data_IF_743074438147
#
_entry.id   IF_743074438147
#
_cell.length_a   1.000
_cell.length_b   1.000
_cell.length_c   1.000
_cell.angle_alpha   90.00
_cell.angle_beta   90.00
_cell.angle_gamma   90.00
#
_symmetry.space_group_name_H-M   'P 1'
#
loop_
_entity.id
_entity.type
_entity.pdbx_description
1 polymer ?
#
# COMPACT_ATOMS: atom_id res chain seq x y z
N UNK A 1 13.24 9.95 -18.48
CA UNK A 1 11.64 10.60 -18.88
C UNK A 1 11.21 8.67 -19.75
N UNK A 2 11.17 7.62 -19.01
CA UNK A 2 11.00 6.44 -20.06
C UNK A 2 9.80 5.70 -19.44
N UNK A 3 9.53 6.02 -17.78
CA UNK A 3 8.17 5.35 -17.59
C UNK A 3 6.90 5.77 -17.88
N UNK A 4 6.77 7.19 -18.07
CA UNK A 4 5.70 7.92 -18.73
C UNK A 4 4.63 7.61 -20.07
N UNK A 5 5.68 7.04 -20.85
CA UNK A 5 5.00 6.60 -22.22
C UNK A 5 4.22 5.15 -22.33
N UNK A 6 4.92 4.13 -21.43
CA UNK A 6 4.18 2.85 -21.21
C UNK A 6 2.99 2.86 -20.71
N UNK A 7 2.61 3.95 -19.98
CA UNK A 7 1.17 3.79 -19.22
C UNK A 7 0.05 4.73 -19.97
N UNK A 8 0.53 5.88 -21.00
CA UNK A 8 -0.27 6.65 -21.42
C UNK A 8 -0.69 5.61 -23.05
N UNK A 9 0.46 4.54 -23.48
CA UNK A 9 0.05 4.24 -24.81
C UNK A 9 -0.85 2.70 -24.44
N UNK A 10 -0.24 2.10 -23.34
CA UNK A 10 -1.55 1.14 -23.01
C UNK A 10 -3.36 2.01 -22.68
N UNK A 11 -3.47 2.96 -22.43
CA UNK A 11 -4.51 3.54 -22.21
C UNK A 11 -4.96 4.25 -23.19
N UNK A 12 -4.29 4.88 -24.49
CA UNK A 12 -4.80 5.43 -25.55
C UNK A 12 -5.13 4.42 -26.98
N UNK A 13 -4.39 3.62 -26.96
CA UNK A 13 -4.83 2.78 -28.11
C UNK A 13 -6.47 1.70 -28.13
N UNK A 14 -6.20 1.18 -27.06
CA UNK A 14 -7.55 0.27 -26.80
C UNK A 14 -9.19 0.94 -26.85
N UNK A 15 -10.06 0.14 -27.18
CA UNK A 15 -11.52 0.13 -27.06
C UNK A 15 -11.96 0.40 -25.56
N UNK A 16 -12.72 1.16 -25.08
CA UNK A 16 -13.49 1.76 -23.77
C UNK A 16 -13.69 0.28 -23.08
N UNK A 17 -13.65 -0.89 -23.41
CA UNK A 17 -13.87 -2.28 -22.52
C UNK A 17 -12.20 -2.52 -22.38
N UNK A 18 -11.47 -2.33 -23.05
CA UNK A 18 -9.76 -3.20 -23.43
C UNK A 18 -9.24 -1.88 -22.33
N UNK A 19 -9.59 -0.73 -21.93
CA UNK A 19 -8.80 0.21 -21.38
C UNK A 19 -9.36 -0.11 -19.73
N UNK A 20 -10.22 -0.78 -19.70
CA UNK A 20 -10.97 -1.26 -18.07
C UNK A 20 -9.87 -2.05 -17.93
N UNK A 21 -9.93 -3.17 -18.41
CA UNK A 21 -9.64 -4.57 -18.34
C UNK A 21 -7.91 -4.55 -17.93
N UNK A 22 -7.48 -3.19 -18.70
CA UNK A 22 -5.73 -3.09 -18.78
C UNK A 22 -5.63 -2.98 -17.50
N UNK A 23 -6.70 -1.92 -16.94
CA UNK A 23 -6.44 -0.70 -15.58
C UNK A 23 -6.91 -1.29 -14.64
N UNK A 24 -7.61 -2.54 -14.26
CA UNK A 24 -8.14 -3.56 -13.18
C UNK A 24 -6.99 -4.16 -12.99
N UNK A 25 -6.19 -5.04 -14.09
CA UNK A 25 -5.65 -6.06 -13.84
C UNK A 25 -4.18 -5.05 -13.01
N UNK A 26 -3.53 -3.90 -13.51
CA UNK A 26 -2.87 -3.24 -13.29
C UNK A 26 -2.93 -2.96 -11.32
N UNK A 27 -3.98 -2.39 -11.04
CA UNK A 27 -4.17 -2.54 -9.59
C UNK A 27 -4.10 -3.68 -9.32
N UNK A 28 -4.69 -4.69 -9.52
CA UNK A 28 -4.50 -6.00 -8.58
C UNK A 28 -2.90 -6.57 -8.62
N UNK A 29 -2.09 -6.44 -9.85
CA UNK A 29 -1.07 -6.56 -10.20
C UNK A 29 -0.02 -5.37 -8.84
N UNK A 30 -0.65 -4.29 -8.51
CA UNK A 30 0.33 -3.50 -7.67
C UNK A 30 0.06 -3.80 -6.43
N UNK A 31 -1.15 -4.17 -6.65
CA UNK A 31 -1.74 -5.02 -4.32
C UNK A 31 -1.05 -5.97 -4.49
N UNK A 32 -0.94 -7.17 -5.31
CA UNK A 32 -0.68 -8.07 -5.09
C UNK A 32 1.04 -8.46 -4.68
N UNK A 33 2.10 -7.10 -5.61
CA UNK A 33 3.10 -6.50 -5.60
C UNK A 33 3.80 -6.25 -3.71
N UNK A 34 2.99 -4.98 -3.87
CA UNK A 34 2.83 -4.29 -2.46
C UNK A 34 2.88 -5.72 -1.62
N UNK A 35 1.58 -6.22 -1.54
CA UNK A 35 1.12 -7.47 -0.45
C UNK A 35 2.78 -8.03 -0.31
N UNK A 36 2.91 -8.49 -1.33
CA UNK A 36 4.21 -9.57 -1.45
C UNK A 36 5.67 -9.08 -0.47
N UNK A 37 5.41 -7.03 -0.42
CA UNK A 37 6.67 -6.99 0.10
C UNK A 37 6.39 -6.86 1.84
N UNK A 38 5.12 -6.27 1.86
CA UNK A 38 4.35 -6.12 3.36
C UNK A 38 4.84 -7.49 3.42
N UNK A 39 4.35 -8.58 3.64
CA UNK A 39 4.68 -9.74 4.03
C UNK A 39 5.93 -10.22 3.83
N UNK A 40 6.93 -10.14 3.32
CA UNK A 40 8.50 -10.26 3.38
C UNK A 40 8.94 -9.22 4.89
N UNK A 41 8.51 -8.20 5.11
CA UNK A 41 8.66 -7.43 6.08
C UNK A 41 8.13 -7.96 7.42
N UNK A 42 6.65 -8.42 7.29
CA UNK A 42 6.43 -9.37 8.57
C UNK A 42 7.00 -10.54 8.79
N UNK A 43 7.42 -11.69 7.69
CA UNK A 43 8.34 -12.71 7.86
C UNK A 43 9.47 -11.95 8.30
N UNK A 44 10.69 -11.19 7.86
CA UNK A 44 11.49 -10.57 8.42
C UNK A 44 11.96 -10.40 10.39
N UNK A 45 10.04 -10.25 10.29
CA UNK A 45 9.83 -9.00 11.84
C UNK A 45 9.85 -10.06 12.54
N UNK A 46 9.12 -11.45 12.01
CA UNK A 46 8.67 -12.87 12.54
C UNK A 46 10.04 -13.41 13.28
N UNK A 47 11.30 -13.62 12.80
CA UNK A 47 12.73 -13.76 13.12
C UNK A 47 14.05 -12.85 14.04
N UNK A 48 13.01 -11.82 14.03
CA UNK A 48 14.38 -10.76 15.26
C UNK A 48 13.86 -11.16 16.33
N UNK A 49 14.70 -11.03 17.57
CA UNK A 49 14.67 -10.82 18.74
C UNK A 49 13.56 -9.06 19.74
N UNK A 50 12.61 -9.48 20.17
CA UNK A 50 12.16 -8.65 20.79
C UNK A 50 12.52 -7.06 20.77
N UNK A 51 13.82 -7.32 21.49
CA UNK A 51 14.76 -5.97 21.56
C UNK A 51 15.09 -5.55 20.80
N UNK A 52 14.78 -5.74 19.39
CA UNK A 52 15.06 -5.46 18.36
C UNK A 52 14.30 -4.63 16.96
N UNK A 53 13.02 -5.65 17.40
CA UNK A 53 11.46 -5.69 16.05
C UNK A 53 11.03 -3.90 16.32
N UNK A 54 10.86 -3.45 17.66
CA UNK A 54 10.49 -1.59 17.29
C UNK A 54 11.16 -0.82 16.66
N UNK A 55 12.47 -0.84 16.54
CA UNK A 55 12.98 -0.31 15.70
C UNK A 55 13.30 -0.72 14.25
N UNK A 56 13.34 -1.73 14.34
CA UNK A 56 12.92 -2.45 12.65
C UNK A 56 12.34 -1.84 12.13
N UNK A 57 10.67 -1.87 13.10
CA UNK A 57 9.60 -1.90 12.48
C UNK A 57 9.04 -0.38 12.28
N UNK A 58 9.64 0.38 12.89
CA UNK A 58 9.64 2.26 12.70
C UNK A 58 10.40 2.41 11.59
N UNK A 59 11.57 1.41 11.25
CA UNK A 59 12.33 2.04 10.21
C UNK A 59 11.56 1.50 8.70
N UNK A 60 11.14 0.37 8.60
CA UNK A 60 10.17 -0.25 7.47
C UNK A 60 9.25 0.63 7.33
N UNK A 61 8.54 1.19 8.45
CA UNK A 61 7.29 1.74 8.49
C UNK A 61 7.38 3.51 7.54
N UNK A 62 8.32 3.99 7.71
CA UNK A 62 9.50 5.29 7.25
C UNK A 62 9.50 4.70 6.33
N UNK A 63 10.08 3.80 5.86
CA UNK A 63 10.37 3.43 4.25
C UNK A 63 9.39 2.94 3.49
N UNK A 64 8.37 2.47 3.92
CA UNK A 64 6.98 2.06 3.45
C UNK A 64 6.11 3.58 2.93
N UNK A 65 6.29 4.02 3.88
CA UNK A 65 5.75 5.92 3.69
C UNK A 65 5.93 6.40 2.90
N UNK A 66 7.79 6.52 3.04
CA UNK A 66 8.14 7.26 1.86
C UNK A 66 7.88 6.61 0.48
N UNK A 67 7.70 5.22 -0.02
CA UNK A 67 7.65 4.58 -1.11
C UNK A 67 6.14 4.44 -1.74
N UNK A 68 5.22 4.99 0.24
CA UNK A 68 4.10 5.07 -1.22
C UNK A 68 3.77 6.64 -1.37
N UNK A 69 4.11 7.66 -0.74
CA UNK A 69 4.41 9.16 -1.69
C UNK A 69 5.46 9.18 -2.79
N UNK A 70 6.13 8.31 -3.11
CA UNK A 70 7.08 7.95 -4.07
C UNK A 70 6.18 7.29 -5.30
N UNK A 71 5.71 6.52 -5.16
CA UNK A 71 4.58 5.44 -5.74
C UNK A 71 3.62 6.74 -6.44
N UNK A 72 2.35 6.96 -5.90
CA UNK A 72 1.84 7.84 -5.84
C UNK A 72 2.08 9.24 -7.22
N UNK A 73 3.36 9.52 -6.76
CA UNK A 73 3.68 10.68 -7.76
C UNK A 73 4.28 9.64 -9.53
N UNK A 74 4.75 8.19 -9.61
CA UNK A 74 4.73 7.63 -10.38
C UNK A 74 3.53 7.69 -11.05
N UNK A 75 2.56 7.02 -10.45
CA UNK A 75 1.41 6.64 -10.62
C UNK A 75 0.26 7.49 -10.86
N UNK A 76 0.42 8.13 -10.61
CA UNK A 76 -0.48 9.66 -10.97
C UNK A 76 -1.20 9.98 -12.02
N UNK A 77 -0.84 9.30 -13.25
CA UNK A 77 -2.18 9.34 -14.14
C UNK A 77 -2.80 8.42 -13.99
N UNK A 78 -2.13 7.08 -13.64
CA UNK A 78 -3.44 5.95 -13.35
C UNK A 78 -4.16 6.24 -12.15
N UNK A 79 -3.56 7.00 -11.33
CA UNK A 79 -4.53 7.14 -10.35
C UNK A 79 -5.61 8.24 -10.56
N UNK A 80 -5.62 9.64 -11.51
CA UNK A 80 -6.75 10.62 -11.71
C UNK A 80 -7.32 9.92 -12.64
N UNK A 81 -6.67 9.23 -13.51
CA UNK A 81 -7.86 8.65 -14.41
C UNK A 81 -8.57 7.54 -14.45
N UNK A 82 -7.84 6.45 -13.94
CA UNK A 82 -8.56 4.83 -13.48
C UNK A 82 -8.84 5.01 -12.11
N UNK A 83 -7.72 5.11 -11.17
CA UNK A 83 -8.54 4.86 -9.85
C UNK A 83 -9.95 6.09 -9.28
N UNK A 84 -9.78 7.04 -9.95
CA UNK A 84 -10.73 7.79 -9.43
C UNK A 84 -12.07 8.08 -9.67
N UNK A 85 -11.77 7.34 -11.25
CA UNK A 85 -13.54 7.00 -11.76
C UNK A 85 -13.87 5.70 -11.70
N UNK A 86 -13.28 4.55 -11.27
CA UNK A 86 -13.84 3.67 -10.24
C UNK A 86 -14.05 3.72 -9.35
N UNK A 87 -14.17 4.88 -8.50
CA UNK A 87 -13.77 4.88 -7.21
C UNK A 87 -15.23 5.92 -7.25
N UNK A 88 -15.72 6.43 -8.07
CA UNK A 88 -16.57 7.55 -8.18
C UNK A 88 -18.27 6.66 -9.39
N UNK A 89 -17.70 5.52 -9.47
CA UNK A 89 -18.84 4.65 -9.76
C UNK A 89 -19.94 3.99 -9.02
N UNK A 90 -21.64 5.03 -9.15
CA UNK A 90 -22.31 4.50 -8.11
C UNK A 90 -22.39 2.58 -7.31
N UNK A 91 -22.34 2.64 -6.85
CA UNK A 91 -22.10 1.16 -5.65
C UNK A 91 -23.26 0.53 -5.66
N UNK A 92 -23.53 -0.09 -6.96
CA UNK A 92 -24.90 -1.01 -7.14
C UNK A 92 -24.61 -2.23 -6.59
N UNK A 93 -25.07 -2.43 -5.71
CA UNK A 93 -25.28 -3.41 -4.84
C UNK A 93 -23.95 -3.69 -4.00
N UNK A 94 -24.43 -5.51 -3.11
CA UNK A 94 -23.22 -5.71 -1.74
C UNK A 94 -22.03 -5.51 -2.68
N UNK A 95 -21.28 -5.57 -3.65
CA UNK A 95 -20.18 -5.30 -4.17
C UNK A 95 -19.46 -3.86 -4.17
N UNK A 96 -18.72 -3.68 -2.72
CA UNK A 96 -18.16 -3.01 -2.71
C UNK A 96 -16.89 -2.33 -3.22
N UNK A 97 -16.41 -1.82 -4.44
CA UNK A 97 -15.40 -1.97 -4.87
C UNK A 97 -13.91 -1.21 -3.88
N UNK A 98 -13.01 -2.64 -3.89
CA UNK A 98 -11.95 -2.10 -2.54
C UNK A 98 -11.06 -1.23 -3.05
N UNK A 99 -11.55 -0.84 -4.30
CA UNK A 99 -10.44 0.35 -5.07
C UNK A 99 -10.40 1.56 -4.23
N UNK A 100 -8.89 1.73 -3.96
CA UNK A 100 -8.66 2.98 -3.13
C UNK A 100 -7.74 3.73 -3.77
N UNK A 101 -7.13 4.62 -3.47
CA UNK A 101 -5.98 5.50 -4.20
C UNK A 101 -4.95 4.92 -3.69
N UNK A 102 -3.52 5.14 -4.37
CA UNK A 102 -2.47 4.72 -3.84
C UNK A 102 -2.12 4.44 -2.90
N UNK A 103 -1.67 5.08 -1.83
CA UNK A 103 -1.29 5.86 -0.69
C UNK A 103 -2.39 4.66 0.43
N UNK A 104 -3.62 5.22 -0.06
CA UNK A 104 -4.93 4.49 1.03
C UNK A 104 -4.45 3.01 0.21
N UNK A 105 -3.99 2.16 -0.68
CA UNK A 105 -3.92 1.06 -0.63
C UNK A 105 -2.57 0.41 0.45
N UNK A 106 -1.42 1.13 0.08
CA UNK A 106 0.01 1.01 1.37
C UNK A 106 -0.71 0.86 2.28
N UNK A 107 -1.34 2.15 3.01
CA UNK A 107 -1.62 1.88 4.46
C UNK A 107 -2.74 0.43 4.84
N UNK A 108 -3.81 0.50 3.91
CA UNK A 108 -4.68 -0.54 4.22
C UNK A 108 -3.89 -2.41 4.48
N UNK A 109 -2.62 -2.07 3.17
CA UNK A 109 -1.92 -3.28 2.95
C UNK A 109 -1.37 -3.48 4.20
N UNK A 110 -0.08 -2.47 4.65
CA UNK A 110 0.08 -2.40 6.64
C UNK A 110 -0.32 -2.92 7.22
N UNK A 111 -1.26 -1.98 7.58
CA UNK A 111 -2.28 -2.78 8.96
C UNK A 111 -2.58 -4.02 8.65
N UNK A 112 -3.35 -4.44 7.38
CA UNK A 112 -3.68 -6.05 7.60
C UNK A 112 -2.58 -7.03 7.30
N UNK A 113 -1.57 -6.61 7.06
CA UNK A 113 -0.13 -7.61 7.02
C UNK A 113 0.93 -7.47 7.87
N UNK A 114 1.04 -6.51 8.40
CA UNK A 114 2.57 -6.01 8.88
C UNK A 114 1.80 -5.88 10.38
N UNK A 115 0.85 -4.59 10.27
CA UNK A 115 1.08 -3.91 11.95
C UNK A 115 -0.14 -5.11 12.96
N UNK A 116 -1.11 -5.55 12.73
CA UNK A 116 -2.34 -6.05 12.89
C UNK A 116 -1.58 -7.15 13.32
N UNK A 117 -1.42 -7.95 12.55
CA UNK A 117 -0.13 -9.33 13.71
C UNK A 117 1.00 -8.94 14.26
N UNK A 118 1.73 -8.26 14.58
CA UNK A 118 2.93 -7.53 14.98
C UNK A 118 2.03 -6.94 15.96
N UNK A 119 0.87 -6.23 16.31
CA UNK A 119 0.77 -5.46 17.40
C UNK A 119 1.19 -6.52 19.03
N UNK A 120 0.30 -7.25 19.26
CA UNK A 120 0.72 -7.29 20.54
C UNK A 120 2.09 -7.71 21.07
N UNK A 121 3.14 -8.25 20.16
CA UNK A 121 4.39 -8.51 20.13
C UNK A 121 5.24 -6.86 20.47
N UNK A 122 4.59 -6.40 19.15
CA UNK A 122 4.91 -4.89 19.32
C UNK A 122 5.29 -3.82 20.54
N UNK A 123 3.64 -4.26 21.17
CA UNK A 123 3.28 -3.22 22.41
C UNK A 123 3.62 -3.84 23.88
N UNK A 124 4.24 -5.20 23.78
CA UNK A 124 4.82 -6.23 24.66
C UNK A 124 6.44 -5.88 24.64
N UNK A 125 7.12 -5.51 23.70
CA UNK A 125 8.76 -4.86 23.43
C UNK A 125 8.49 -3.99 23.65
N UNK A 126 7.51 -3.06 23.02
CA UNK A 126 8.23 -1.25 23.62
C UNK A 126 7.61 -0.75 25.29
N UNK A 127 7.27 -1.57 25.90
CA UNK A 127 6.94 -1.29 27.19
C UNK A 127 8.10 -1.66 27.47
N UNK A 128 8.81 -2.79 27.54
CA UNK A 128 9.94 -3.86 27.51
C UNK A 128 11.48 -2.53 27.97
N UNK A 129 11.36 -1.72 26.60
CA UNK A 129 12.48 -1.11 26.17
C UNK A 129 12.71 0.30 25.80
N UNK A 130 10.65 0.70 26.36
CA UNK A 130 10.75 2.04 26.04
C UNK A 130 10.56 3.30 25.11
N UNK A 131 10.91 2.15 23.80
CA UNK A 131 10.00 2.44 22.37
C UNK A 131 8.83 2.24 22.13
N UNK A 132 8.55 3.29 21.46
CA UNK A 132 6.99 3.30 20.44
C UNK A 132 7.03 3.08 19.86
N UNK A 133 5.92 1.56 18.86
CA UNK A 133 5.94 1.44 17.44
C UNK A 133 5.24 2.70 16.77
N UNK A 134 5.87 3.19 15.66
CA UNK A 134 5.03 4.15 14.50
C UNK A 134 3.49 3.38 14.29
N UNK A 135 2.55 3.78 14.29
CA UNK A 135 1.36 3.54 13.86
C UNK A 135 0.07 4.25 13.83
N UNK A 136 -0.25 4.45 12.34
CA UNK A 136 -1.98 4.79 12.39
C UNK A 136 -2.67 5.93 12.73
N UNK A 137 -2.47 5.97 13.91
CA UNK A 137 -3.01 7.30 14.57
C UNK A 137 -2.30 8.18 14.06
N UNK A 138 -2.87 9.43 13.53
CA UNK A 138 -2.67 10.27 12.92
C UNK A 138 -1.62 11.34 13.46
N UNK A 139 -0.46 11.11 14.19
CA UNK A 139 0.84 12.10 14.67
C UNK A 139 1.65 11.94 13.52
N UNK A 140 1.24 12.50 12.43
CA UNK A 140 1.83 13.50 11.32
C UNK A 140 2.37 14.47 11.89
N UNK A 141 3.90 14.70 12.62
CA UNK A 141 4.73 15.94 12.93
C UNK A 141 4.32 16.82 11.72
#
# INVERSE_FOLDING_TARGET
>A
MRGYNAVFECQTAGSVLDRYVEGRELYYRLESYLKGVATAVYEEAGDLPDGSIVGFYNERWDLWNHAAKRNRGLLRYFERHWITREMAKPKEGANRSDICEVVDLHMKLWVSTVFEPLKGRLNRAGQEHGIKAKGIDGESE
#
